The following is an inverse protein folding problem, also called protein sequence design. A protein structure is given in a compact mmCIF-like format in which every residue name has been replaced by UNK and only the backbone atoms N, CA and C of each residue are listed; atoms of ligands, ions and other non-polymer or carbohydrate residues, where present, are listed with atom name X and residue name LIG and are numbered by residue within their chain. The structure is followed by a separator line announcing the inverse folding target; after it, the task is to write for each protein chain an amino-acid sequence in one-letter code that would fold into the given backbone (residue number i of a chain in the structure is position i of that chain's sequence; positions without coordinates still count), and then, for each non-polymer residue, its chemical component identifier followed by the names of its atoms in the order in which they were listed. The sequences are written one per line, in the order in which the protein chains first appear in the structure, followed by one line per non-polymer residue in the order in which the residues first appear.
data_IF_167041374350
#
_entry.id   IF_167041374350
#
_cell.length_a   1.000
_cell.length_b   1.000
_cell.length_c   1.000
_cell.angle_alpha   90.00
_cell.angle_beta   90.00
_cell.angle_gamma   90.00
#
_symmetry.space_group_name_H-M   'P 1'
#
loop_
_entity.id
_entity.type
_entity.pdbx_description
1 polymer ?
#
# COMPACT_ATOMS: atom_id res chain seq x y z
N UNK A 1 8.55 20.87 8.35
CA UNK A 1 8.81 20.22 6.89
C UNK A 1 10.04 19.50 7.59
N UNK A 2 10.26 18.26 7.39
CA UNK A 2 11.53 17.45 7.91
C UNK A 2 12.06 16.61 6.49
N UNK A 3 13.42 16.87 6.58
CA UNK A 3 13.86 16.05 5.43
C UNK A 3 14.33 14.38 5.77
N UNK A 4 14.39 13.45 5.67
CA UNK A 4 14.73 12.44 5.35
C UNK A 4 15.67 11.85 4.25
N UNK A 5 17.37 12.07 4.61
CA UNK A 5 18.01 11.69 3.76
C UNK A 5 19.12 10.29 4.54
N UNK A 6 18.57 9.44 3.36
CA UNK A 6 19.28 8.24 3.63
C UNK A 6 20.84 7.70 2.46
N UNK A 7 21.23 6.95 3.13
CA UNK A 7 23.11 6.91 2.61
C UNK A 7 22.89 6.77 1.20
N UNK A 8 21.90 6.14 0.63
CA UNK A 8 21.90 5.25 -0.99
C UNK A 8 20.22 5.55 -1.45
N UNK A 9 19.64 6.51 -0.93
CA UNK A 9 17.94 7.14 -0.98
C UNK A 9 18.02 7.96 -2.08
N UNK A 10 17.02 8.30 -2.81
CA UNK A 10 16.64 9.55 -2.98
C UNK A 10 16.18 10.42 -1.91
N UNK A 11 15.95 11.79 -2.12
CA UNK A 11 15.41 12.70 -0.20
C UNK A 11 13.80 12.34 -0.86
N UNK A 12 13.42 12.19 0.33
CA UNK A 12 11.61 12.29 0.36
C UNK A 12 11.49 13.37 1.70
N UNK A 13 10.47 14.11 1.50
CA UNK A 13 10.31 15.25 2.11
C UNK A 13 9.45 14.85 2.76
N UNK A 14 8.94 15.42 4.44
CA UNK A 14 7.58 14.81 5.28
C UNK A 14 7.08 15.97 5.35
N UNK A 15 5.84 16.55 4.91
CA UNK A 15 5.25 17.51 5.76
C UNK A 15 4.55 17.54 6.84
N UNK A 16 4.51 17.68 7.96
CA UNK A 16 3.29 17.69 8.53
C UNK A 16 2.54 18.97 8.38
N UNK A 17 1.06 18.56 8.42
CA UNK A 17 -0.25 19.27 8.12
C UNK A 17 -1.37 19.06 8.74
N UNK A 18 -1.63 20.69 9.85
CA UNK A 18 -3.04 19.95 11.19
C UNK A 18 -4.14 20.56 10.00
N UNK A 19 -5.65 19.86 9.92
CA UNK A 19 -6.09 20.25 9.93
C UNK A 19 -7.41 19.95 10.64
N UNK A 20 -7.89 21.28 11.22
CA UNK A 20 -8.83 21.09 12.24
C UNK A 20 -8.39 20.67 14.08
N UNK A 21 -8.42 19.38 14.20
CA UNK A 21 -7.75 18.58 15.21
C UNK A 21 -7.22 17.48 14.51
N UNK A 22 -7.17 17.03 13.08
CA UNK A 22 -6.23 15.66 12.65
C UNK A 22 -4.89 16.72 12.27
N UNK A 23 -3.74 15.84 12.67
CA UNK A 23 -2.50 15.90 12.05
C UNK A 23 -2.62 14.50 10.92
N UNK A 24 -1.83 15.41 10.14
CA UNK A 24 -1.00 14.84 8.67
C UNK A 24 0.36 14.82 8.59
N UNK A 25 0.44 13.69 8.14
CA UNK A 25 2.19 13.27 7.59
C UNK A 25 2.05 13.04 6.01
N UNK A 26 2.35 14.10 5.21
CA UNK A 26 2.50 14.10 3.58
C UNK A 26 3.95 13.74 3.35
N UNK A 27 3.95 12.86 2.70
CA UNK A 27 5.50 12.50 1.90
C UNK A 27 5.28 13.13 1.00
N UNK A 28 6.31 13.74 0.09
CA UNK A 28 6.80 14.07 -1.11
C UNK A 28 7.88 13.86 -1.90
N UNK A 29 7.86 13.69 -3.07
CA UNK A 29 9.04 13.14 -3.64
C UNK A 29 10.00 14.37 -3.75
N UNK A 30 11.29 14.31 -4.73
CA UNK A 30 12.07 15.51 -4.82
C UNK A 30 11.34 16.11 -5.94
N UNK A 31 10.35 15.63 -6.82
CA UNK A 31 9.81 16.34 -7.89
C UNK A 31 8.61 16.70 -7.18
N UNK A 32 8.60 16.90 -5.75
CA UNK A 32 6.92 17.58 -5.32
C UNK A 32 5.41 16.78 -5.80
N UNK A 33 6.32 15.39 -5.98
CA UNK A 33 4.51 14.37 -5.92
C UNK A 33 4.63 14.02 -4.79
N UNK A 34 2.76 13.97 -4.29
CA UNK A 34 2.56 13.65 -2.99
C UNK A 34 2.38 11.94 -3.59
N UNK A 35 3.31 11.60 -2.87
CA UNK A 35 3.32 10.07 -2.73
C UNK A 35 2.66 9.04 -1.51
N UNK A 36 2.22 9.75 -0.36
CA UNK A 36 1.48 9.20 0.51
C UNK A 36 0.72 10.20 1.88
N UNK A 37 0.08 10.00 2.38
CA UNK A 37 -0.51 10.60 3.51
C UNK A 37 -1.04 9.88 4.56
N UNK A 38 -0.65 9.73 5.62
CA UNK A 38 -0.80 9.37 6.93
C UNK A 38 -1.47 10.27 7.96
N UNK A 39 -2.44 9.72 8.32
CA UNK A 39 -3.09 10.84 9.96
C UNK A 39 -2.39 10.32 11.03
N UNK A 40 -1.57 10.98 11.64
CA UNK A 40 -1.21 11.17 12.85
C UNK A 40 -2.05 10.91 13.96
N UNK A 41 -1.68 9.88 14.67
CA UNK A 41 -2.44 9.64 15.53
C UNK A 41 -1.20 9.22 16.77
N UNK A 42 -1.25 10.61 17.52
CA UNK A 42 -0.72 10.96 18.61
C UNK A 42 0.24 9.58 19.55
N UNK A 43 0.66 8.68 18.94
CA UNK A 43 1.64 7.67 19.21
C UNK A 43 2.88 7.42 18.64
N UNK A 44 3.27 7.80 17.85
CA UNK A 44 4.57 7.35 16.77
C UNK A 44 5.32 8.95 16.61
N UNK A 45 5.84 9.51 17.02
CA UNK A 45 6.58 10.55 16.82
C UNK A 45 7.79 9.97 17.13
N UNK A 46 8.18 9.44 17.43
CA UNK A 46 9.63 8.64 17.85
C UNK A 46 10.21 7.94 16.92
N UNK A 47 9.64 7.24 16.15
CA UNK A 47 9.98 6.37 14.93
C UNK A 47 10.34 6.26 13.50
N UNK A 48 11.06 7.60 13.31
CA UNK A 48 11.28 8.04 11.71
C UNK A 48 12.53 7.35 11.44
N UNK A 49 13.33 6.94 12.25
CA UNK A 49 14.68 6.27 12.14
C UNK A 49 14.33 5.03 11.53
N UNK A 50 14.46 4.31 10.07
CA UNK A 50 14.35 3.04 9.79
C UNK A 50 14.94 1.97 10.09
N UNK A 51 14.40 1.42 11.26
CA UNK A 51 15.16 -0.06 11.61
C UNK A 51 16.17 -0.52 10.42
N UNK A 52 17.27 -1.30 10.81
CA UNK A 52 18.17 -1.79 10.05
C UNK A 52 17.48 -2.72 9.13
N UNK A 53 17.23 -2.46 8.00
CA UNK A 53 16.51 -3.26 7.03
C UNK A 53 17.04 -4.54 6.86
N UNK A 54 16.66 -6.13 7.52
CA UNK A 54 16.89 -7.27 7.25
C UNK A 54 17.51 -7.11 5.67
N UNK A 55 18.99 -7.81 5.50
CA UNK A 55 19.58 -7.89 4.10
C UNK A 55 18.92 -8.75 3.33
N UNK A 56 18.03 -10.17 3.77
CA UNK A 56 17.06 -10.13 2.73
C UNK A 56 16.19 -10.27 2.03
N UNK A 57 15.39 -8.52 3.01
CA UNK A 57 14.02 -7.67 2.50
C UNK A 57 14.77 -6.76 1.81
N UNK A 58 15.73 -6.21 1.59
CA UNK A 58 16.94 -5.26 0.93
C UNK A 58 17.13 -6.47 -0.36
N UNK A 59 17.99 -7.51 -0.53
CA UNK A 59 17.84 -7.81 -1.74
C UNK A 59 16.59 -8.25 -2.38
N UNK A 60 15.18 -8.92 -1.72
CA UNK A 60 14.52 -8.95 -2.33
C UNK A 60 13.55 -7.75 -3.15
N UNK A 61 13.34 -6.47 -2.50
CA UNK A 61 13.02 -5.13 -3.04
C UNK A 61 13.98 -4.86 -4.06
N UNK A 62 15.76 -4.55 -4.06
CA UNK A 62 16.12 -4.24 -5.21
C UNK A 62 16.38 -5.58 -6.63
N UNK A 63 16.01 -6.34 -6.29
CA UNK A 63 15.76 -7.37 -7.28
C UNK A 63 14.51 -7.63 -7.62
N UNK A 64 13.12 -7.19 -7.33
CA UNK A 64 11.87 -6.83 -7.30
C UNK A 64 11.47 -5.81 -8.28
N UNK A 65 12.22 -4.53 -7.59
CA UNK A 65 12.02 -2.93 -7.85
C UNK A 65 13.02 -2.30 -7.59
N UNK A 66 13.88 -2.63 -8.72
CA UNK A 66 15.14 -2.47 -8.67
C UNK A 66 15.61 -0.88 -8.92
N UNK A 67 14.23 0.68 -8.99
CA UNK A 67 14.55 1.83 -9.15
C UNK A 67 13.40 2.10 -8.08
N UNK A 68 12.97 1.27 -7.22
CA UNK A 68 11.68 1.81 -6.20
C UNK A 68 12.85 2.58 -5.50
N UNK A 69 12.39 3.71 -4.41
CA UNK A 69 12.31 4.53 -3.19
C UNK A 69 11.81 3.75 -2.26
N UNK A 70 12.50 3.81 -1.23
CA UNK A 70 12.19 2.61 0.05
C UNK A 70 11.49 4.14 1.48
N UNK A 71 10.47 4.49 1.49
CA UNK A 71 9.51 5.01 2.24
C UNK A 71 9.61 4.86 4.03
N UNK A 72 9.16 3.88 3.85
CA UNK A 72 8.76 3.78 5.62
C UNK A 72 9.00 1.69 5.58
N UNK A 73 9.29 1.65 7.04
CA UNK A 73 9.36 0.41 7.34
C UNK A 73 8.87 0.10 8.97
N UNK A 74 7.85 -0.70 8.81
CA UNK A 74 7.10 -1.20 10.15
C UNK A 74 7.72 -2.30 10.63
N UNK A 75 7.49 -2.91 11.84
CA UNK A 75 7.39 -4.27 12.16
C UNK A 75 6.67 -4.17 13.44
N UNK A 76 5.52 -5.02 13.10
CA UNK A 76 4.02 -5.08 13.59
C UNK A 76 4.17 -6.81 13.98
N UNK A 77 4.25 -7.12 14.85
CA UNK A 77 3.12 -7.90 15.17
C UNK A 77 4.43 -9.72 14.50
N UNK A 78 5.98 -9.06 14.54
CA UNK A 78 6.54 -10.01 13.49
C UNK A 78 5.95 -10.34 12.25
N UNK A 79 5.61 -9.37 11.76
CA UNK A 79 5.63 -9.19 10.32
C UNK A 79 6.52 -7.67 10.39
N UNK A 80 7.17 -7.80 9.23
CA UNK A 80 7.51 -6.48 8.48
C UNK A 80 6.78 -5.80 7.50
N UNK A 81 6.36 -4.95 7.42
CA UNK A 81 5.69 -3.94 6.27
C UNK A 81 6.67 -2.71 5.76
N UNK A 82 6.96 -3.22 4.48
CA UNK A 82 7.89 -2.03 3.62
C UNK A 82 7.15 -1.08 3.06
N UNK A 83 6.97 -0.06 2.84
CA UNK A 83 6.31 1.19 1.43
C UNK A 83 7.55 1.47 0.75
N UNK A 84 7.19 1.17 -0.45
CA UNK A 84 8.03 1.84 -1.54
C UNK A 84 7.26 2.97 -2.52
N UNK A 85 7.44 3.60 -3.23
CA UNK A 85 7.67 4.46 -4.56
C UNK A 85 8.15 3.48 -5.67
N UNK A 86 7.47 2.69 -6.38
CA UNK A 86 8.06 2.44 -8.10
C UNK A 86 7.50 3.06 -9.12
N UNK A 87 8.30 3.68 -9.63
CA UNK A 87 7.69 5.40 -10.08
C UNK A 87 7.16 6.03 -9.77
N UNK A 88 6.20 6.14 -10.24
CA UNK A 88 4.82 6.89 -9.41
C UNK A 88 3.91 5.51 -8.98
N UNK A 89 3.84 4.85 -8.19
CA UNK A 89 2.83 3.87 -7.65
C UNK A 89 3.69 3.64 -6.35
N UNK A 90 2.85 4.06 -5.45
CA UNK A 90 2.83 3.41 -3.62
C UNK A 90 2.87 2.47 -3.44
N UNK A 91 3.63 1.15 -3.26
CA UNK A 91 3.49 -0.19 -2.83
C UNK A 91 3.75 -0.59 -1.19
N UNK A 92 3.36 -1.25 -0.88
CA UNK A 92 3.24 -1.89 0.33
C UNK A 92 3.44 -3.21 0.60
N UNK A 93 5.03 -3.63 0.67
CA UNK A 93 5.47 -5.18 0.86
C UNK A 93 5.26 -5.97 2.30
N UNK A 94 4.51 -6.79 2.24
CA UNK A 94 4.64 -7.78 3.35
C UNK A 94 5.46 -8.82 3.39
N UNK A 95 6.24 -8.90 4.48
CA UNK A 95 7.05 -9.97 4.81
C UNK A 95 7.34 -10.31 6.46
N UNK A 96 7.02 -11.71 6.37
CA UNK A 96 6.98 -12.46 7.45
C UNK A 96 8.14 -12.18 8.99
N UNK A 97 7.84 -13.04 10.01
CA UNK A 97 9.04 -13.19 11.10
C UNK A 97 10.00 -13.51 10.14
N UNK A 98 10.39 -14.53 9.16
CA UNK A 98 11.31 -15.01 8.46
C UNK A 98 11.92 -13.98 7.53
N UNK A 99 11.60 -12.99 7.16
CA UNK A 99 11.77 -12.26 6.37
C UNK A 99 11.48 -12.67 4.63
N UNK A 100 10.56 -14.04 4.35
CA UNK A 100 9.91 -14.23 3.78
C UNK A 100 8.85 -13.18 2.79
N UNK A 101 9.07 -13.09 1.88
CA UNK A 101 7.61 -12.34 0.99
C UNK A 101 6.51 -12.81 1.01
N UNK A 102 5.20 -12.16 1.57
CA UNK A 102 3.94 -12.87 1.96
C UNK A 102 3.17 -11.74 0.41
N UNK A 103 3.10 -10.20 0.27
CA UNK A 103 2.23 -10.02 -0.60
C UNK A 103 3.24 -8.40 -1.08
N UNK A 104 2.55 -8.11 -2.18
CA UNK A 104 2.85 -6.74 -2.76
C UNK A 104 1.58 -5.85 -2.69
N UNK A 105 1.20 -4.79 -2.42
CA UNK A 105 -0.16 -4.70 -2.70
C UNK A 105 0.09 -3.10 -3.24
N UNK A 106 -0.83 -2.64 -3.80
CA UNK A 106 -0.99 -1.17 -4.37
C UNK A 106 -2.14 -0.57 -4.83
N UNK A 107 -2.82 0.37 -4.35
CA UNK A 107 -4.12 1.17 -4.85
C UNK A 107 -4.30 1.61 -6.07
N UNK A 108 -5.40 0.43 -6.95
CA UNK A 108 -5.89 0.73 -8.01
C UNK A 108 -7.30 0.97 -8.40
N UNK A 109 -7.50 2.30 -9.73
CA UNK A 109 -8.56 3.21 -9.70
C UNK A 109 -9.76 2.46 -10.41
N UNK A 110 -10.95 2.54 -9.96
CA UNK A 110 -11.49 2.02 -10.33
C UNK A 110 -11.85 1.50 -11.99
N UNK A 111 -11.45 2.28 -12.40
CA UNK A 111 -11.08 2.54 -14.02
C UNK A 111 -10.25 1.95 -14.52
N UNK A 112 -9.18 1.20 -13.89
CA UNK A 112 -8.68 0.45 -13.96
C UNK A 112 -8.72 -1.14 -13.76
N UNK A 113 -9.82 -0.80 -12.90
CA UNK A 113 -10.33 -2.78 -12.97
C UNK A 113 -10.49 -3.07 -13.94
N UNK A 114 -9.97 -4.75 -14.46
CA UNK A 114 -10.35 -5.48 -15.23
C UNK A 114 -11.84 -5.44 -15.75
N UNK A 115 -12.15 -5.51 -17.04
CA UNK A 115 -13.89 -5.35 -17.18
C UNK A 115 -14.47 -6.62 -16.40
N UNK A 116 -13.59 -7.70 -16.39
CA UNK A 116 -14.36 -8.93 -15.96
C UNK A 116 -14.03 -8.59 -14.13
N UNK A 117 -13.34 -8.51 -13.85
CA UNK A 117 -13.59 -7.67 -12.28
C UNK A 117 -14.87 -6.94 -12.03
N UNK A 118 -15.06 -6.11 -12.80
CA UNK A 118 -15.99 -5.05 -11.76
C UNK A 118 -17.37 -5.70 -12.76
N UNK A 119 -17.15 -6.66 -13.63
CA UNK A 119 -18.60 -7.13 -13.97
C UNK A 119 -19.03 -8.20 -13.38
N UNK A 120 -18.28 -9.25 -12.81
CA UNK A 120 -18.54 -10.45 -11.81
C UNK A 120 -18.89 -9.73 -10.98
N UNK A 121 -18.82 -8.71 -9.84
CA UNK A 121 -18.93 -7.47 -9.07
C UNK A 121 -20.41 -7.47 -9.30
N UNK A 122 -21.03 -6.82 -10.65
CA UNK A 122 -22.09 -6.70 -11.21
C UNK A 122 -23.24 -7.21 -10.94
N UNK A 123 -22.96 -8.44 -11.40
CA UNK A 123 -23.70 -9.56 -11.72
C UNK A 123 -24.05 -10.63 -10.42
N UNK A 124 -23.15 -10.48 -9.54
CA UNK A 124 -23.24 -11.11 -8.41
C UNK A 124 -24.21 -10.91 -7.00
N UNK A 125 -25.47 -12.56 -7.33
CA UNK A 125 -26.26 -11.78 -6.83
C UNK A 125 -26.30 -11.28 -4.96
N UNK A 126 -24.96 -11.68 -4.53
CA UNK A 126 -24.66 -12.26 -3.08
C UNK A 126 -24.31 -10.36 -2.90
N UNK A 127 -23.65 -9.49 -4.20
CA UNK A 127 -23.31 -8.47 -4.12
C UNK A 127 -24.11 -7.24 -5.05
N UNK A 128 -25.35 -7.99 -4.99
CA UNK A 128 -26.43 -6.51 -5.46
C UNK A 128 -26.86 -5.66 -4.44
N UNK A 129 -26.60 -4.08 -5.37
CA UNK A 129 -26.73 -2.89 -4.49
C UNK A 129 -25.34 -2.36 -4.16
N UNK A 130 -24.42 -3.40 -3.75
CA UNK A 130 -23.08 -2.85 -3.26
C UNK A 130 -22.77 -2.33 -4.41
N UNK A 131 -21.44 -0.87 -4.10
CA UNK A 131 -20.56 -0.09 -5.22
C UNK A 131 -18.92 -0.12 -4.52
N UNK A 132 -18.60 -0.59 -5.42
CA UNK A 132 -16.98 -0.25 -5.30
C UNK A 132 -16.79 0.99 -5.05
N UNK A 133 -16.10 1.04 -3.71
CA UNK A 133 -15.46 2.08 -3.09
C UNK A 133 -14.24 1.82 -3.43
N UNK A 134 -13.31 1.28 -2.85
CA UNK A 134 -11.88 0.74 -3.36
C UNK A 134 -11.84 -0.34 -3.54
N UNK A 135 -10.13 -0.22 -4.50
CA UNK A 135 -9.45 -1.58 -5.05
C UNK A 135 -7.68 -1.34 -5.25
N UNK A 136 -7.37 -2.54 -4.36
CA UNK A 136 -6.01 -2.95 -4.35
C UNK A 136 -5.65 -4.19 -5.43
N UNK A 137 -4.84 -4.03 -6.39
CA UNK A 137 -4.04 -4.83 -6.44
C UNK A 137 -3.46 -5.70 -6.02
N UNK A 138 -3.00 -7.21 -5.18
CA UNK A 138 -2.09 -7.92 -4.87
C UNK A 138 -1.66 -8.77 -5.31
N UNK A 139 -0.77 -8.81 -4.96
CA UNK A 139 0.38 -9.90 -5.50
C UNK A 139 0.92 -10.98 -4.11
N UNK A 140 0.84 -12.28 -4.50
CA UNK A 140 1.47 -12.90 -3.81
C UNK A 140 2.27 -14.13 -3.90
N UNK A 141 2.78 -15.24 -3.23
CA UNK A 141 3.42 -16.26 -4.10
C UNK A 141 2.92 -17.30 -4.51
N UNK A 142 1.35 -17.17 -3.93
CA UNK A 142 0.09 -18.33 -4.89
C UNK A 142 -0.53 -17.64 -5.87
N UNK A 143 -0.28 -16.40 -6.20
CA UNK A 143 -1.01 -15.98 -7.15
C UNK A 143 -1.02 -14.24 -6.93
N UNK A 144 -1.70 -13.43 -8.11
CA UNK A 144 -2.61 -12.42 -8.07
C UNK A 144 -4.03 -11.98 -7.78
N UNK A 145 -4.27 -10.92 -7.30
CA UNK A 145 -5.92 -10.74 -7.15
C UNK A 145 -6.40 -9.30 -6.88
N UNK A 146 -7.38 -8.52 -7.35
CA UNK A 146 -7.83 -7.59 -6.95
C UNK A 146 -8.42 -7.92 -5.42
N UNK A 147 -8.65 -7.24 -4.38
CA UNK A 147 -8.85 -6.64 -3.15
C UNK A 147 -9.76 -5.80 -2.99
N UNK A 148 -11.51 -5.68 -3.45
CA UNK A 148 -12.32 -5.05 -3.87
C UNK A 148 -12.72 -4.75 -2.01
N UNK A 149 -13.11 -3.61 -1.63
CA UNK A 149 -14.37 -2.95 -1.07
C UNK A 149 -15.31 -2.58 -1.77
N UNK A 150 -16.59 -3.05 -1.18
CA UNK A 150 -17.67 -2.65 -1.67
C UNK A 150 -18.72 -2.09 -0.44
N UNK A 151 -19.32 -1.24 -0.62
CA UNK A 151 -20.22 -0.50 -0.12
C UNK A 151 -21.58 -0.60 -0.14
N UNK A 152 -22.48 -0.80 1.10
CA UNK A 152 -23.85 -0.76 0.55
C UNK A 152 -24.05 0.43 2.09
N UNK A 153 -24.48 1.60 1.92
CA UNK A 153 -24.97 2.15 3.34
C UNK A 153 -23.76 2.07 3.92
N UNK A 154 -24.03 1.36 5.19
CA UNK A 154 -23.05 1.61 6.26
C UNK A 154 -22.39 0.65 6.15
N UNK A 155 -22.68 -0.35 5.70
CA UNK A 155 -22.31 -2.02 5.08
C UNK A 155 -21.08 -1.84 4.03
N UNK A 156 -19.81 -2.45 4.69
CA UNK A 156 -18.65 -2.77 4.02
C UNK A 156 -18.51 -4.23 4.11
N UNK A 157 -17.66 -4.61 3.01
CA UNK A 157 -17.60 -6.09 2.48
C UNK A 157 -16.29 -5.89 1.34
N UNK A 158 -15.01 -6.70 1.66
CA UNK A 158 -13.86 -6.70 1.13
C UNK A 158 -13.98 -8.39 0.13
N UNK A 159 -13.75 -8.28 -0.86
CA UNK A 159 -13.87 -9.48 -1.85
C UNK A 159 -12.56 -9.50 -2.60
N UNK A 160 -12.26 -11.17 -2.37
CA UNK A 160 -10.66 -11.29 -3.74
C UNK A 160 -11.86 -11.39 -4.60
N UNK A 161 -11.07 -10.96 -6.04
CA UNK A 161 -11.60 -11.24 -7.11
C UNK A 161 -9.69 -12.00 -8.10
N UNK A 162 -9.48 -12.62 -9.22
CA UNK A 162 -8.92 -12.57 -9.62
C UNK A 162 -9.24 -11.78 -11.30
N UNK A 163 -7.99 -11.65 -12.37
CA UNK A 163 -8.08 -11.40 -13.48
C UNK A 163 -9.77 -12.10 -14.15
N UNK A 164 -9.98 -12.77 -14.27
CA UNK A 164 -10.55 -13.65 -15.02
C UNK A 164 -12.13 -13.09 -14.29
N UNK A 165 -12.57 -12.78 -12.90
CA UNK A 165 -13.51 -12.12 -12.58
C UNK A 165 -14.11 -13.50 -11.76
N UNK A 166 -13.13 -14.33 -11.39
CA UNK A 166 -13.86 -15.33 -10.59
C UNK A 166 -13.60 -14.89 -8.93
N UNK A 167 -14.19 -15.23 -7.91
CA UNK A 167 -14.30 -14.83 -6.38
C UNK A 167 -13.65 -16.14 -5.99
N UNK A 168 -12.06 -15.47 -5.07
CA UNK A 168 -11.50 -16.34 -4.21
C UNK A 168 -11.66 -16.56 -2.86
#
# INVERSE_FOLDING_TARGET
VDMLERPDMEKVYVIEVESGKQEFDLYYSEEGILVKSVADTDNDSENYLPAEIPAAIETFIKKQYPNARLIEIEVEHGMTEVDIIDGNISKEIVFNSSNEWISTSWDVRRNELPETVTHAIASSEKYAGYQIDDADFVETPGGEYYLVELEKGELEVKVKVNAEGEFI
#
